data_IF_062979390975
#
_entry.id   IF_062979390975
#
_cell.length_a   1.000
_cell.length_b   1.000
_cell.length_c   1.000
_cell.angle_alpha   90.00
_cell.angle_beta   90.00
_cell.angle_gamma   90.00
#
_symmetry.space_group_name_H-M   'P 1'
#
loop_
_entity.id
_entity.type
_entity.pdbx_description
1 polymer ?
#
# COMPACT_ATOMS: atom_id res chain seq x y z
N UNK A 1 37.08 76.51 50.01
CA UNK A 1 37.03 75.70 48.90
C UNK A 1 36.80 74.08 50.12
N UNK A 2 35.13 73.77 50.11
CA UNK A 2 35.26 72.93 51.16
C UNK A 2 34.66 71.66 50.52
N UNK A 3 35.02 70.10 50.66
CA UNK A 3 34.98 69.49 50.01
C UNK A 3 33.47 68.81 50.58
N UNK A 4 32.38 68.78 49.79
CA UNK A 4 30.96 68.11 50.18
C UNK A 4 30.75 66.91 49.52
N UNK A 5 31.52 65.95 50.13
CA UNK A 5 31.55 64.04 50.24
C UNK A 5 30.27 64.17 51.39
N UNK A 6 29.10 64.15 50.61
CA UNK A 6 27.84 63.92 50.69
C UNK A 6 28.03 62.39 51.29
N UNK A 7 27.78 62.22 53.13
CA UNK A 7 27.81 61.07 53.73
C UNK A 7 26.46 60.59 52.99
N UNK A 8 27.01 59.74 52.19
CA UNK A 8 26.12 58.65 51.63
C UNK A 8 25.75 57.42 52.65
N UNK A 9 23.96 57.28 52.65
CA UNK A 9 24.06 56.00 54.25
C UNK A 9 24.11 54.86 54.08
N UNK A 10 24.78 54.05 54.94
CA UNK A 10 25.32 53.18 55.17
C UNK A 10 23.95 51.89 54.55
N UNK A 11 22.67 52.56 54.46
CA UNK A 11 21.64 51.84 54.13
C UNK A 11 21.66 51.77 52.39
N UNK A 12 21.75 52.77 51.86
CA UNK A 12 22.06 52.49 50.16
C UNK A 12 22.80 51.02 50.05
N UNK A 13 23.53 51.11 50.46
CA UNK A 13 24.94 49.99 50.27
C UNK A 13 24.54 48.71 50.67
N UNK A 14 24.02 48.83 51.67
CA UNK A 14 22.67 47.35 51.63
C UNK A 14 21.68 47.07 51.12
N UNK A 15 21.04 47.64 50.32
CA UNK A 15 20.02 47.85 49.42
C UNK A 15 20.73 47.36 47.77
N UNK A 16 21.65 47.81 47.91
CA UNK A 16 22.27 47.45 46.20
C UNK A 16 22.82 46.17 46.45
N UNK A 17 23.79 46.22 47.48
CA UNK A 17 24.20 44.55 48.06
C UNK A 17 23.27 43.30 47.91
N UNK A 18 21.72 43.60 48.31
CA UNK A 18 20.62 42.75 48.13
C UNK A 18 20.24 42.99 46.66
N UNK A 19 19.88 43.89 46.60
CA UNK A 19 19.43 43.76 45.00
C UNK A 19 20.36 42.98 44.14
N UNK A 20 21.77 43.24 44.08
CA UNK A 20 23.09 42.32 43.53
C UNK A 20 23.02 41.16 43.14
N UNK A 21 22.41 40.49 44.71
CA UNK A 21 22.37 39.39 45.46
C UNK A 21 21.21 38.41 44.24
N UNK A 22 20.10 39.41 44.59
CA UNK A 22 18.75 38.83 43.87
C UNK A 22 19.20 38.60 42.45
N UNK A 23 19.64 39.61 41.72
CA UNK A 23 20.44 39.69 40.73
C UNK A 23 21.10 38.53 39.86
N UNK A 24 21.91 38.40 40.95
CA UNK A 24 22.91 37.57 40.41
C UNK A 24 22.44 35.88 40.91
N UNK A 25 21.59 35.41 41.74
CA UNK A 25 20.56 33.93 42.39
C UNK A 25 19.61 34.22 40.79
N UNK A 26 18.78 34.80 40.34
CA UNK A 26 17.67 34.78 39.09
C UNK A 26 19.20 34.75 37.93
N UNK A 27 19.76 34.69 37.84
CA UNK A 27 20.63 34.67 36.23
C UNK A 27 21.35 33.28 36.32
N UNK A 28 22.14 32.91 37.73
CA UNK A 28 22.50 31.86 37.93
C UNK A 28 21.31 30.63 37.61
N UNK A 29 20.41 31.12 38.56
CA UNK A 29 19.43 29.47 38.32
C UNK A 29 18.47 29.51 37.40
N UNK A 30 18.26 30.68 36.14
CA UNK A 30 18.03 30.85 34.58
C UNK A 30 18.67 29.65 34.35
N UNK A 31 20.34 30.24 34.43
CA UNK A 31 21.24 29.94 32.84
C UNK A 31 21.26 28.09 33.80
N UNK A 32 21.11 27.57 34.90
CA UNK A 32 21.43 26.38 35.14
C UNK A 32 20.08 25.24 34.68
N UNK A 33 18.85 25.88 34.49
CA UNK A 33 17.41 24.98 34.49
C UNK A 33 17.73 25.78 33.04
N UNK A 34 18.27 26.31 32.39
CA UNK A 34 18.20 26.64 30.63
C UNK A 34 19.25 25.35 29.98
N UNK A 35 20.76 25.28 30.81
CA UNK A 35 21.00 24.19 30.68
C UNK A 35 21.04 23.15 30.42
N UNK A 36 20.22 22.46 31.33
CA UNK A 36 19.45 21.02 31.88
C UNK A 36 18.16 21.21 30.79
N UNK A 37 17.34 21.88 30.93
CA UNK A 37 16.34 21.92 29.73
C UNK A 37 17.14 21.70 28.20
N UNK A 38 17.95 22.54 27.66
CA UNK A 38 18.56 22.42 26.32
C UNK A 38 19.20 20.68 26.16
N UNK A 39 20.17 20.79 27.24
CA UNK A 39 20.26 18.88 27.15
C UNK A 39 19.75 17.91 27.40
N UNK A 40 18.53 18.12 27.76
CA UNK A 40 17.10 17.05 27.87
C UNK A 40 16.73 17.28 26.35
N UNK A 41 16.97 18.18 25.68
CA UNK A 41 15.94 18.51 24.74
C UNK A 41 17.18 17.86 23.57
N UNK A 42 18.23 17.58 23.58
CA UNK A 42 19.33 17.37 22.63
C UNK A 42 19.20 15.59 22.90
N UNK A 43 19.61 15.26 24.37
CA UNK A 43 18.74 13.66 24.57
C UNK A 43 18.25 12.89 23.83
N UNK A 44 16.48 13.64 23.83
CA UNK A 44 15.20 13.61 23.40
C UNK A 44 15.27 13.43 21.47
N UNK A 45 16.12 14.18 20.84
CA UNK A 45 16.35 14.43 19.96
C UNK A 45 17.13 13.27 19.27
N UNK A 46 18.34 13.15 19.82
CA UNK A 46 18.84 11.91 19.87
C UNK A 46 18.58 10.66 19.95
N UNK A 47 17.77 10.35 21.01
CA UNK A 47 16.53 8.92 21.27
C UNK A 47 15.74 9.12 20.02
N UNK A 48 14.80 10.47 19.80
CA UNK A 48 13.85 10.00 18.64
C UNK A 48 14.60 9.80 17.46
N UNK A 49 15.75 10.04 16.93
CA UNK A 49 16.35 9.94 15.38
C UNK A 49 17.09 8.87 15.89
N UNK A 50 17.52 8.06 16.74
CA UNK A 50 17.90 6.68 16.49
C UNK A 50 16.59 5.63 16.65
N UNK A 51 15.36 5.91 16.85
CA UNK A 51 14.06 5.15 16.96
C UNK A 51 13.56 5.11 15.56
N UNK A 52 13.52 6.47 14.64
CA UNK A 52 13.94 6.91 13.10
C UNK A 52 14.53 5.84 12.74
N UNK A 53 15.82 5.66 12.79
CA UNK A 53 16.84 5.22 11.92
C UNK A 53 16.35 2.99 12.47
N UNK A 54 16.08 2.73 13.57
CA UNK A 54 16.04 2.06 13.49
C UNK A 54 14.21 1.22 13.08
N UNK A 55 13.36 2.05 13.01
CA UNK A 55 12.06 1.83 12.10
C UNK A 55 12.62 1.99 10.08
N UNK A 56 13.57 3.20 10.01
CA UNK A 56 13.62 2.90 8.74
C UNK A 56 14.09 1.31 8.43
N UNK A 57 15.07 0.67 9.19
CA UNK A 57 15.87 -0.30 9.01
C UNK A 57 15.16 -1.87 9.02
N UNK A 58 14.30 -1.32 9.90
CA UNK A 58 12.53 -2.84 10.12
C UNK A 58 12.01 -2.56 8.88
N UNK A 59 12.02 -1.51 7.57
CA UNK A 59 11.06 -1.14 6.76
C UNK A 59 11.85 -1.66 5.57
N UNK A 60 12.48 -1.59 5.88
CA UNK A 60 14.05 -2.16 4.71
C UNK A 60 13.80 -3.81 4.62
N UNK A 61 13.60 -4.08 5.64
CA UNK A 61 13.71 -5.76 5.91
C UNK A 61 12.51 -6.36 5.59
N UNK A 62 11.44 -5.31 6.69
CA UNK A 62 9.72 -5.97 5.48
C UNK A 62 9.91 -5.34 4.23
N UNK A 63 10.07 -4.67 3.53
CA UNK A 63 10.17 -4.29 1.87
C UNK A 63 11.00 -5.49 1.45
N UNK A 64 11.96 -5.59 1.95
CA UNK A 64 12.51 -7.09 1.09
C UNK A 64 11.96 -8.33 1.12
N UNK A 65 11.31 -8.79 2.58
CA UNK A 65 10.22 -9.93 2.49
C UNK A 65 9.03 -10.10 1.51
N UNK A 66 8.09 -8.22 1.76
CA UNK A 66 7.54 -7.96 0.99
C UNK A 66 8.09 -8.25 -0.79
N UNK A 67 9.03 -8.06 -1.39
CA UNK A 67 9.13 -8.23 -2.79
C UNK A 67 9.02 -9.70 -3.09
N UNK A 68 9.91 -10.62 -1.58
CA UNK A 68 9.90 -12.22 -2.26
C UNK A 68 8.45 -13.10 -2.14
N UNK A 69 7.37 -12.31 -1.19
CA UNK A 69 6.30 -13.21 -1.23
C UNK A 69 5.18 -12.58 -2.78
N UNK A 70 5.58 -11.27 -2.83
CA UNK A 70 5.27 -10.46 -4.05
C UNK A 70 5.43 -11.67 -5.20
N UNK A 71 7.03 -11.52 -5.82
CA UNK A 71 7.27 -12.72 -6.40
C UNK A 71 6.40 -14.05 -6.55
N UNK A 72 6.36 -14.70 -5.56
CA UNK A 72 5.92 -15.80 -5.35
C UNK A 72 4.38 -15.72 -5.84
N UNK A 73 3.73 -14.80 -5.48
CA UNK A 73 2.10 -14.89 -5.77
C UNK A 73 2.26 -14.01 -7.22
N UNK A 74 3.21 -13.70 -7.61
CA UNK A 74 3.10 -13.13 -9.40
C UNK A 74 3.48 -14.82 -9.97
N UNK A 75 4.61 -15.48 -9.38
CA UNK A 75 5.03 -17.02 -9.91
C UNK A 75 3.20 -17.72 -10.40
N UNK A 76 2.67 -18.12 -9.13
CA UNK A 76 1.49 -18.63 -8.97
C UNK A 76 0.53 -18.10 -9.98
N UNK A 77 0.04 -16.70 -10.13
CA UNK A 77 -0.57 -16.34 -11.08
C UNK A 77 -0.54 -16.27 -12.21
N UNK A 78 0.98 -16.07 -12.76
CA UNK A 78 1.37 -16.09 -14.47
C UNK A 78 1.29 -17.49 -14.66
N UNK A 79 1.62 -18.82 -13.80
CA UNK A 79 2.05 -20.54 -14.01
C UNK A 79 0.15 -20.94 -14.31
N UNK A 80 -0.65 -20.16 -13.40
CA UNK A 80 -2.52 -20.19 -13.69
C UNK A 80 -2.91 -19.60 -14.78
N UNK A 81 -2.43 -18.58 -14.91
CA UNK A 81 -2.93 -17.53 -16.20
C UNK A 81 -2.21 -18.06 -17.84
N UNK A 82 -1.51 -19.00 -17.37
CA UNK A 82 -0.82 -19.64 -18.89
C UNK A 82 -0.99 -21.07 -19.12
N UNK A 83 -1.95 -21.42 -17.84
CA UNK A 83 -2.28 -22.87 -17.94
C UNK A 83 -3.88 -22.91 -18.45
N UNK A 84 -4.42 -21.45 -18.36
CA UNK A 84 -5.52 -21.27 -18.45
C UNK A 84 -5.56 -20.87 -20.25
N UNK A 85 -5.09 -20.09 -20.48
CA UNK A 85 -4.93 -19.28 -21.50
C UNK A 85 -4.43 -20.21 -22.53
N UNK A 86 -3.62 -21.68 -22.64
CA UNK A 86 -3.19 -22.78 -23.07
C UNK A 86 -4.72 -23.73 -23.51
N UNK A 87 -5.23 -23.27 -22.22
CA UNK A 87 -6.70 -24.65 -22.52
C UNK A 87 -7.87 -24.18 -23.44
N UNK A 88 -7.81 -22.49 -23.27
CA UNK A 88 -8.54 -21.65 -23.82
C UNK A 88 -8.15 -21.83 -25.66
N UNK A 89 -6.92 -21.52 -26.00
CA UNK A 89 -6.33 -21.49 -27.25
C UNK A 89 -6.78 -22.87 -28.00
N UNK A 90 -6.41 -24.02 -26.77
CA UNK A 90 -6.68 -25.52 -27.45
C UNK A 90 -7.90 -26.19 -27.52
N UNK A 91 -9.10 -24.94 -26.93
CA UNK A 91 -10.63 -25.33 -26.65
C UNK A 91 -11.17 -24.68 -28.51
N UNK A 92 -12.28 -25.95 -28.74
CA UNK A 92 -12.65 -25.77 -29.83
C UNK A 92 -13.81 -24.49 -30.06
N UNK A 93 -14.28 -24.07 -31.23
CA UNK A 93 -15.00 -22.78 -31.14
C UNK A 93 -16.19 -22.95 -30.27
N UNK A 94 -16.83 -22.47 -29.55
CA UNK A 94 -17.91 -21.98 -28.83
C UNK A 94 -19.25 -22.18 -29.53
N UNK A 95 -20.14 -23.14 -29.20
CA UNK A 95 -21.13 -23.56 -29.71
C UNK A 95 -22.33 -23.23 -28.66
N UNK A 96 -23.51 -22.43 -29.77
CA UNK A 96 -24.71 -21.91 -28.97
C UNK A 96 -25.76 -22.94 -28.99
N UNK A 97 -26.09 -23.77 -27.63
CA UNK A 97 -27.37 -24.78 -27.82
C UNK A 97 -28.60 -24.01 -27.85
N UNK A 98 -29.04 -24.75 -28.74
CA UNK A 98 -30.48 -24.39 -28.66
C UNK A 98 -31.41 -24.30 -27.87
N UNK A 99 -31.22 -24.28 -26.66
CA UNK A 99 -31.90 -23.91 -26.05
C UNK A 99 -31.74 -22.36 -25.09
N UNK A 100 -31.18 -22.19 -25.59
CA UNK A 100 -30.76 -20.46 -25.38
C UNK A 100 -31.34 -19.45 -26.62
N UNK A 101 -31.99 -20.35 -27.50
CA UNK A 101 -32.33 -19.62 -28.89
C UNK A 101 -33.82 -20.11 -28.95
N UNK A 102 -34.18 -20.04 -27.58
CA UNK A 102 -35.78 -20.48 -27.89
C UNK A 102 -36.61 -18.96 -28.31
N UNK A 103 -36.66 -18.62 -29.64
CA UNK A 103 -37.50 -18.17 -31.10
C UNK A 103 -38.84 -17.36 -30.11
N UNK A 104 -39.30 -15.54 -30.61
CA UNK A 104 -40.22 -15.83 -31.06
C UNK A 104 -39.62 -14.89 -32.32
N UNK A 105 -40.43 -15.69 -33.33
CA UNK A 105 -40.47 -15.81 -35.06
C UNK A 105 -39.13 -14.78 -36.15
N UNK A 106 -38.75 -16.17 -36.61
CA UNK A 106 -38.06 -16.47 -37.65
C UNK A 106 -38.76 -15.22 -38.71
N UNK A 107 -39.00 -14.31 -38.97
CA UNK A 107 -38.64 -13.67 -40.67
C UNK A 107 -37.72 -14.16 -41.35
N UNK A 108 -37.87 -15.24 -42.64
CA UNK A 108 -37.29 -15.70 -43.85
C UNK A 108 -37.08 -14.02 -44.47
N UNK A 109 -35.22 -13.94 -44.48
CA UNK A 109 -34.63 -13.49 -45.20
C UNK A 109 -33.65 -14.10 -45.77
N UNK A 110 -32.90 -14.02 -47.12
CA UNK A 110 -32.62 -15.12 -47.81
C UNK A 110 -31.57 -15.04 -48.25
N UNK A 111 -30.37 -15.49 -48.50
CA UNK A 111 -28.90 -15.59 -48.91
C UNK A 111 -27.66 -15.58 -48.09
N UNK A 112 -27.49 -17.04 -47.96
CA UNK A 112 -25.84 -17.38 -48.23
C UNK A 112 -25.42 -18.65 -48.33
N UNK A 113 -25.18 -19.59 -49.49
CA UNK A 113 -24.34 -20.63 -49.52
C UNK A 113 -23.47 -20.50 -48.65
N UNK A 114 -22.42 -21.50 -47.77
CA UNK A 114 -21.38 -22.16 -47.66
C UNK A 114 -21.92 -23.44 -47.06
N UNK A 115 -21.22 -24.62 -47.52
CA UNK A 115 -20.46 -25.43 -47.47
C UNK A 115 -20.86 -26.43 -46.10
N UNK A 116 -21.39 -27.73 -46.28
CA UNK A 116 -20.65 -28.72 -45.10
C UNK A 116 -20.09 -28.61 -44.19
N UNK A 117 -20.60 -28.66 -42.80
CA UNK A 117 -20.17 -30.10 -41.98
C UNK A 117 -21.61 -30.13 -40.94
N UNK A 118 -22.24 -31.52 -41.74
CA UNK A 118 -23.20 -32.31 -41.28
C UNK A 118 -22.40 -33.31 -40.43
N UNK A 119 -22.67 -32.83 -39.01
CA UNK A 119 -23.23 -33.40 -37.80
C UNK A 119 -23.21 -32.75 -36.61
N UNK A 120 -24.10 -32.48 -36.23
CA UNK A 120 -24.78 -31.97 -34.88
C UNK A 120 -25.87 -30.82 -35.20
N UNK A 121 -26.98 -31.16 -35.31
CA UNK A 121 -28.50 -30.41 -35.52
C UNK A 121 -28.82 -29.65 -34.54
N UNK A 122 -28.01 -29.92 -33.51
CA UNK A 122 -28.42 -29.09 -32.18
C UNK A 122 -28.09 -27.53 -31.62
N UNK A 123 -26.94 -27.27 -32.38
CA UNK A 123 -26.03 -25.63 -31.73
C UNK A 123 -25.64 -25.36 -33.16
N UNK A 124 -25.83 -23.78 -32.98
CA UNK A 124 -24.95 -22.67 -33.98
C UNK A 124 -23.80 -22.55 -33.53
N UNK A 125 -22.65 -23.02 -34.32
CA UNK A 125 -21.19 -22.41 -34.05
C UNK A 125 -21.23 -20.52 -33.76
N UNK A 126 -20.64 -19.97 -32.56
CA UNK A 126 -20.33 -18.94 -32.57
C UNK A 126 -19.76 -18.25 -33.81
N UNK A 127 -20.16 -16.73 -34.21
CA UNK A 127 -18.81 -16.42 -35.27
C UNK A 127 -18.01 -15.98 -34.14
N UNK A 128 -16.62 -15.79 -35.24
CA UNK A 128 -15.46 -15.88 -34.95
C UNK A 128 -15.07 -14.52 -34.13
N UNK A 129 -15.39 -13.79 -34.62
CA UNK A 129 -15.07 -12.26 -33.25
C UNK A 129 -16.37 -12.49 -31.82
N UNK A 130 -17.44 -13.08 -31.97
CA UNK A 130 -17.86 -13.46 -30.68
C UNK A 130 -17.14 -14.75 -29.88
N UNK A 131 -16.58 -15.34 -30.69
CA UNK A 131 -15.82 -16.49 -29.58
C UNK A 131 -14.81 -15.77 -29.58
N UNK A 132 -13.54 -15.09 -29.90
CA UNK A 132 -13.04 -14.48 -29.58
C UNK A 132 -13.21 -13.32 -28.60
N UNK A 133 -13.86 -12.72 -28.04
CA UNK A 133 -14.33 -11.60 -27.42
C UNK A 133 -14.89 -12.36 -26.41
N UNK A 134 -15.35 -13.46 -25.90
CA UNK A 134 -16.06 -14.19 -24.94
C UNK A 134 -15.01 -15.29 -24.40
N UNK A 135 -13.94 -15.36 -25.30
CA UNK A 135 -12.88 -16.27 -24.67
C UNK A 135 -11.63 -14.88 -23.78
N UNK A 136 -11.63 -14.03 -24.49
CA UNK A 136 -11.49 -12.92 -23.84
C UNK A 136 -11.70 -12.77 -22.48
N UNK A 137 -13.16 -12.42 -22.17
CA UNK A 137 -13.98 -12.16 -21.08
C UNK A 137 -13.28 -13.30 -19.84
N UNK A 138 -13.47 -14.38 -20.66
CA UNK A 138 -13.64 -15.95 -19.73
C UNK A 138 -11.83 -14.93 -19.45
N UNK A 139 -10.91 -15.09 -20.00
CA UNK A 139 -9.20 -15.10 -19.36
C UNK A 139 -9.38 -13.95 -18.74
N UNK A 140 -10.02 -12.95 -18.91
CA UNK A 140 -10.10 -11.44 -17.92
C UNK A 140 -10.75 -11.94 -16.58
N UNK A 141 -12.48 -12.51 -16.46
CA UNK A 141 -12.72 -12.99 -15.34
C UNK A 141 -11.33 -14.05 -14.95
N UNK A 142 -10.85 -15.00 -15.01
CA UNK A 142 -10.49 -16.06 -14.38
C UNK A 142 -8.84 -15.23 -13.96
N UNK A 143 -8.21 -13.94 -14.36
CA UNK A 143 -7.21 -13.26 -14.11
C UNK A 143 -7.91 -12.54 -12.68
N UNK A 144 -8.97 -12.25 -12.80
CA UNK A 144 -9.31 -11.58 -11.02
C UNK A 144 -9.72 -12.70 -10.36
N UNK A 145 -10.09 -13.57 -10.36
CA UNK A 145 -10.19 -15.06 -9.54
C UNK A 145 -9.04 -15.65 -9.46
N UNK A 146 -7.80 -15.94 -10.01
CA UNK A 146 -6.72 -16.04 -10.05
C UNK A 146 -6.07 -15.20 -8.60
N UNK A 147 -6.03 -14.06 -9.39
CA UNK A 147 -5.64 -13.33 -7.73
C UNK A 147 -6.17 -13.71 -6.89
N UNK A 148 -7.66 -14.13 -6.31
CA UNK A 148 -8.49 -14.25 -5.22
C UNK A 148 -7.56 -15.31 -4.97
N UNK A 149 -7.42 -16.34 -5.42
CA UNK A 149 -7.08 -17.85 -5.16
C UNK A 149 -5.42 -17.70 -4.44
N UNK A 150 -4.89 -16.67 -5.49
CA UNK A 150 -3.23 -16.52 -4.80
C UNK A 150 -3.55 -16.19 -3.23
N UNK A 151 -4.60 -15.07 -3.29
CA UNK A 151 -4.19 -14.43 -1.92
C UNK A 151 -5.00 -15.58 -0.79
N UNK A 152 -5.77 -16.46 -1.01
CA UNK A 152 -6.12 -17.71 -0.57
C UNK A 152 -5.10 -18.73 -0.12
N UNK A 153 -4.63 -18.95 -1.20
CA UNK A 153 -3.43 -19.67 -0.93
C UNK A 153 -2.17 -20.00 0.06
N UNK A 154 -1.81 -17.99 -0.79
CA UNK A 154 -1.11 -17.29 0.71
C UNK A 154 -1.56 -17.02 2.09
N UNK A 155 -2.76 -17.13 2.29
CA UNK A 155 -3.38 -16.78 3.55
C UNK A 155 -3.27 -18.20 4.36
N UNK A 156 -3.76 -19.23 3.83
CA UNK A 156 -3.62 -20.59 3.93
C UNK A 156 -2.14 -21.24 4.40
N UNK A 157 -1.38 -20.61 3.78
CA UNK A 157 0.30 -20.96 3.89
C UNK A 157 0.84 -20.32 5.19
N UNK A 158 0.41 -19.27 5.53
CA UNK A 158 0.95 -18.35 6.32
C UNK A 158 0.22 -18.53 8.14
N UNK A 159 -1.15 -19.66 7.52
CA UNK A 159 -2.01 -20.14 9.09
C UNK A 159 -2.82 -19.10 9.53
N UNK A 160 -2.95 -17.96 8.39
CA UNK A 160 -3.98 -16.75 8.79
C UNK A 160 -5.37 -16.92 8.80
N UNK A 161 -5.98 -18.30 8.13
CA UNK A 161 -7.18 -18.58 7.88
C UNK A 161 -7.39 -19.45 9.26
N UNK A 162 -7.61 -19.44 10.29
CA UNK A 162 -8.17 -20.08 11.49
C UNK A 162 -9.75 -20.09 11.18
#
# INVERSE_FOLDING_TARGET
>A
MMTVLKAIPVSIYFFLGVMALCVFFEFHGRNVVQERWDFAKQQQAFNDQQQIDQRYAEIADLKAAQAITNQTIQKVHDEEINTISSALARSERLRISTKFCLDPARQANTESTVSSDGADTGSRLLSEEVDRAVKQLILETEKATATGRAAQAFIRANGLAE
#
